data_IF_129346754244
#
_entry.id   IF_129346754244
#
_cell.length_a   1.000
_cell.length_b   1.000
_cell.length_c   1.000
_cell.angle_alpha   90.00
_cell.angle_beta   90.00
_cell.angle_gamma   90.00
#
_symmetry.space_group_name_H-M   'P 1'
#
loop_
_entity.id
_entity.type
_entity.pdbx_description
1 polymer ?
#
# COMPACT_ATOMS: atom_id res chain seq x y z
N UNK A 1 -29.40 20.61 -1.72
CA UNK A 1 -29.21 19.60 -1.63
C UNK A 1 -29.64 18.93 -0.73
N UNK A 2 -29.95 17.87 -0.46
CA UNK A 2 -30.57 16.96 0.34
C UNK A 2 -29.26 16.40 1.08
N UNK A 3 -28.43 16.58 2.88
CA UNK A 3 -27.79 15.92 3.25
C UNK A 3 -28.34 14.70 3.25
N UNK A 4 -27.57 13.71 3.99
CA UNK A 4 -27.41 12.16 4.17
C UNK A 4 -26.56 12.09 5.69
N UNK A 5 -27.73 11.24 6.66
CA UNK A 5 -26.64 11.20 7.59
C UNK A 5 -26.23 10.35 7.92
N UNK A 6 -24.61 9.75 8.15
CA UNK A 6 -24.18 8.41 8.20
C UNK A 6 -23.42 8.52 9.87
N UNK A 7 -23.39 7.39 10.69
CA UNK A 7 -22.54 7.43 11.63
C UNK A 7 -21.01 7.45 11.12
N UNK A 8 -20.59 6.69 10.42
CA UNK A 8 -19.75 7.06 9.54
C UNK A 8 -19.17 7.18 8.29
N UNK A 9 -18.67 7.67 7.76
CA UNK A 9 -17.63 7.85 6.37
C UNK A 9 -15.98 6.96 6.47
N UNK A 10 -15.98 6.19 5.45
CA UNK A 10 -14.58 5.28 5.28
C UNK A 10 -14.73 5.79 3.28
N UNK A 11 -13.40 6.37 3.90
CA UNK A 11 -12.80 7.11 2.53
C UNK A 11 -11.43 5.89 1.76
N UNK A 12 -11.93 5.01 0.66
CA UNK A 12 -11.03 3.96 -0.10
C UNK A 12 -11.51 2.43 0.55
N UNK A 13 -11.68 1.23 -0.81
CA UNK A 13 -12.03 0.42 -0.55
C UNK A 13 -10.95 -0.80 -0.68
N UNK A 14 -9.08 0.22 -0.66
CA UNK A 14 -8.54 -1.13 -0.47
C UNK A 14 -8.60 -2.23 0.58
N UNK A 15 -7.56 -3.21 0.54
CA UNK A 15 -7.49 -3.65 2.01
C UNK A 15 -7.54 -2.79 3.14
N UNK A 16 -7.36 -1.79 4.07
CA UNK A 16 -7.58 -1.03 4.69
C UNK A 16 -9.15 -0.54 5.47
N UNK A 17 -9.85 0.13 4.12
CA UNK A 17 -10.70 0.10 4.07
C UNK A 17 -11.68 -0.87 4.30
N UNK A 18 -11.25 -2.13 3.62
CA UNK A 18 -11.92 -3.29 3.92
C UNK A 18 -12.10 -3.30 5.18
N UNK A 19 -10.86 -3.46 5.76
CA UNK A 19 -10.48 -4.32 7.67
C UNK A 19 -11.57 -2.74 8.11
N UNK A 20 -11.06 -1.65 7.91
CA UNK A 20 -12.31 -0.74 8.85
C UNK A 20 -14.00 -1.02 8.43
N UNK A 21 -14.46 -1.31 7.23
CA UNK A 21 -15.95 -1.68 7.36
C UNK A 21 -16.03 -2.66 8.13
N UNK A 22 -15.60 -4.01 7.72
CA UNK A 22 -15.54 -5.24 8.92
C UNK A 22 -15.78 -4.56 10.36
N UNK A 23 -14.61 -4.27 10.75
CA UNK A 23 -14.30 -3.85 12.27
C UNK A 23 -16.10 -2.54 12.91
N UNK A 24 -16.35 -1.57 11.84
CA UNK A 24 -17.22 -1.08 12.38
C UNK A 24 -18.47 -1.99 12.07
N UNK A 25 -18.59 -2.55 11.39
CA UNK A 25 -20.15 -3.25 11.01
C UNK A 25 -20.24 -4.17 11.76
N UNK A 26 -19.16 -4.64 12.73
CA UNK A 26 -18.96 -5.85 13.87
C UNK A 26 -19.72 -5.09 15.32
N UNK A 27 -19.40 -3.85 15.05
CA UNK A 27 -19.61 -2.61 16.25
C UNK A 27 -20.64 -2.14 16.20
N UNK A 28 -21.85 -2.45 14.48
CA UNK A 28 -23.46 -2.05 14.90
C UNK A 28 -23.73 -0.59 14.91
N UNK A 29 -22.40 0.31 14.46
CA UNK A 29 -22.82 1.49 14.50
C UNK A 29 -23.63 2.68 14.20
N UNK A 30 -24.31 1.76 13.01
CA UNK A 30 -25.43 2.41 12.43
C UNK A 30 -24.86 2.40 10.67
N UNK A 31 -25.68 3.44 9.79
CA UNK A 31 -25.20 3.38 8.65
C UNK A 31 -23.75 4.19 8.08
N UNK A 32 -22.96 3.28 7.69
CA UNK A 32 -21.88 3.71 7.42
C UNK A 32 -21.66 3.84 5.62
N UNK A 33 -21.34 5.57 5.21
CA UNK A 33 -20.92 5.55 3.89
C UNK A 33 -19.82 5.23 3.75
N UNK A 34 -19.24 4.43 2.71
CA UNK A 34 -18.28 3.52 2.21
C UNK A 34 -17.58 4.47 0.62
N UNK A 35 -16.89 5.34 0.41
CA UNK A 35 -16.25 5.73 -0.95
C UNK A 35 -15.43 5.25 -1.49
N UNK A 36 -15.42 5.17 -2.65
CA UNK A 36 -14.14 4.86 -3.49
C UNK A 36 -14.36 4.44 -5.11
N UNK A 37 -13.10 5.09 -5.97
CA UNK A 37 -13.41 5.14 -7.32
C UNK A 37 -13.78 4.27 -8.14
N UNK A 38 -13.59 2.89 -7.57
CA UNK A 38 -13.95 1.44 -8.00
C UNK A 38 -14.61 0.22 -7.62
N UNK A 39 -14.43 0.30 -5.77
CA UNK A 39 -14.46 -1.13 -5.09
C UNK A 39 -13.51 -2.43 -5.60
N UNK A 40 -12.41 -2.38 -5.92
CA UNK A 40 -12.10 -3.46 -6.93
C UNK A 40 -10.77 -3.45 -6.23
N UNK A 41 -10.64 -3.56 -4.80
CA UNK A 41 -10.11 -3.92 -3.75
C UNK A 41 -8.77 -3.00 -4.12
N UNK A 42 -8.65 -2.01 -4.36
CA UNK A 42 -7.72 -0.52 -4.55
C UNK A 42 -6.51 -1.18 -5.23
N UNK A 43 -5.15 -0.51 -5.04
CA UNK A 43 -3.98 -0.65 -6.26
C UNK A 43 -3.42 -2.25 -5.95
N UNK A 44 -3.57 -2.87 -4.82
CA UNK A 44 -3.20 -4.13 -5.14
C UNK A 44 -4.03 -5.30 -6.38
N UNK A 45 -4.74 -5.31 -6.35
CA UNK A 45 -5.22 -5.37 -7.46
C UNK A 45 -5.43 -4.83 -8.69
N UNK A 46 -5.37 -3.37 -8.92
CA UNK A 46 -5.28 -2.87 -10.35
C UNK A 46 -3.55 -3.04 -10.73
N UNK A 47 -2.96 -3.12 -9.80
CA UNK A 47 -1.17 -2.97 -10.56
C UNK A 47 -0.36 -4.22 -9.98
N UNK A 48 -0.86 -5.06 -8.87
CA UNK A 48 -0.13 -5.60 -8.64
C UNK A 48 -0.10 -7.61 -8.22
N UNK A 49 -1.49 -7.77 -9.11
CA UNK A 49 -1.59 -8.47 -9.27
C UNK A 49 -1.00 -10.02 -9.47
N UNK A 50 0.07 -9.93 -10.14
CA UNK A 50 1.37 -10.61 -10.31
C UNK A 50 2.53 -10.71 -9.74
N UNK A 51 2.11 -9.88 -8.41
CA UNK A 51 3.53 -9.59 -7.87
C UNK A 51 3.55 -10.69 -6.81
N UNK A 52 4.68 -11.64 -6.64
CA UNK A 52 4.79 -12.41 -5.57
C UNK A 52 4.39 -11.71 -3.75
N UNK A 53 3.88 -12.39 -3.22
CA UNK A 53 3.74 -11.76 -1.79
C UNK A 53 5.16 -11.72 -1.12
N UNK A 54 5.01 -11.17 -0.24
CA UNK A 54 5.92 -10.93 1.14
C UNK A 54 5.54 -11.89 2.75
N UNK A 55 3.54 -11.97 2.32
CA UNK A 55 3.11 -11.88 3.15
C UNK A 55 2.55 -13.98 2.85
N UNK A 56 2.09 -14.44 4.23
CA UNK A 56 2.31 -16.33 4.17
C UNK A 56 0.84 -15.85 3.69
N UNK A 57 0.27 -17.00 3.46
CA UNK A 57 -1.03 -17.51 2.39
C UNK A 57 -1.73 -17.19 3.93
N UNK A 58 -1.65 -17.81 5.32
CA UNK A 58 -2.14 -18.26 6.44
C UNK A 58 -2.43 -16.80 7.19
N UNK A 59 -1.68 -15.41 6.79
CA UNK A 59 -2.41 -14.11 7.33
C UNK A 59 -3.02 -13.31 6.26
N UNK A 60 -3.15 -13.78 5.26
CA UNK A 60 -4.30 -13.47 4.38
C UNK A 60 -6.05 -14.23 4.56
N UNK A 61 -5.68 -15.74 5.43
CA UNK A 61 -7.11 -15.99 5.83
C UNK A 61 -7.20 -15.63 7.62
N UNK A 62 -6.41 -15.15 8.07
CA UNK A 62 -6.54 -14.64 9.28
C UNK A 62 -7.17 -12.58 9.25
N UNK A 63 -6.73 -12.42 8.09
CA UNK A 63 -7.30 -11.42 7.93
C UNK A 63 -8.96 -11.44 7.11
N UNK A 64 -9.25 -12.46 6.85
CA UNK A 64 -10.39 -12.68 6.19
C UNK A 64 -11.32 -13.34 7.00
N UNK A 65 -11.40 -13.71 8.13
CA UNK A 65 -11.86 -14.86 9.47
C UNK A 65 -11.96 -13.56 10.12
N UNK A 66 -11.19 -12.20 10.48
CA UNK A 66 -11.02 -11.11 11.50
C UNK A 66 -12.02 -10.89 12.16
N UNK A 67 -13.43 -10.51 11.47
CA UNK A 67 -14.55 -9.98 11.63
C UNK A 67 -15.71 -10.98 11.44
N UNK A 68 -16.75 -10.56 12.45
CA UNK A 68 -18.19 -11.82 11.76
C UNK A 68 -18.47 -11.13 10.44
N UNK A 69 -18.67 -10.08 10.45
CA UNK A 69 -19.43 -10.03 8.88
C UNK A 69 -18.64 -9.92 7.84
N UNK A 70 -17.68 -10.41 7.83
CA UNK A 70 -16.47 -11.14 6.85
C UNK A 70 -16.43 -12.54 6.92
N UNK A 71 -17.01 -13.48 8.16
CA UNK A 71 -17.08 -14.85 8.06
C UNK A 71 -18.97 -15.16 7.61
N UNK A 72 -19.61 -14.36 7.85
CA UNK A 72 -20.90 -14.41 7.40
C UNK A 72 -21.06 -13.90 5.38
N UNK A 73 -19.95 -13.47 4.99
CA UNK A 73 -19.66 -13.10 3.87
C UNK A 73 -19.13 -14.64 3.38
N UNK A 74 -18.01 -14.78 3.83
CA UNK A 74 -17.59 -16.30 3.46
C UNK A 74 -18.53 -17.90 3.34
N UNK A 75 -19.28 -17.79 4.57
CA UNK A 75 -20.21 -18.81 4.84
C UNK A 75 -21.16 -19.07 3.83
N UNK A 76 -21.49 -17.45 3.12
CA UNK A 76 -22.76 -17.11 1.97
C UNK A 76 -22.99 -17.27 0.82
N UNK A 77 -21.15 -17.19 0.56
CA UNK A 77 -20.61 -16.92 -0.75
C UNK A 77 -20.63 -18.54 -1.47
N UNK A 78 -20.97 -18.84 -2.22
CA UNK A 78 -21.09 -19.79 -3.71
C UNK A 78 -19.99 -20.55 -3.53
N UNK A 79 -19.81 -21.77 -3.39
CA UNK A 79 -18.16 -23.00 -4.21
C UNK A 79 -18.16 -22.64 -5.55
N UNK A 80 -17.18 -22.77 -5.94
CA UNK A 80 -16.33 -22.80 -5.53
C UNK A 80 -16.04 -20.73 -5.97
N UNK A 81 -14.84 -20.36 -5.17
CA UNK A 81 -14.81 -19.05 -5.09
C UNK A 81 -13.51 -18.32 -4.52
N UNK A 82 -13.26 -17.00 -4.29
CA UNK A 82 -11.73 -16.69 -4.26
C UNK A 82 -11.57 -17.16 -2.44
N UNK A 83 -12.22 -17.48 -1.70
CA UNK A 83 -12.06 -17.71 -0.32
C UNK A 83 -11.74 -19.32 -0.19
N UNK A 84 -12.45 -20.12 -0.98
CA UNK A 84 -11.96 -21.26 -0.82
C UNK A 84 -10.37 -22.02 -2.08
N UNK A 85 -10.56 -21.34 -2.68
CA UNK A 85 -9.04 -20.96 -3.72
C UNK A 85 -7.80 -20.85 -2.70
N UNK A 86 -7.92 -19.72 -1.71
CA UNK A 86 -6.84 -19.36 -0.94
C UNK A 86 -6.74 -20.45 0.01
N UNK A 87 -7.87 -21.22 0.98
CA UNK A 87 -8.09 -22.28 1.67
C UNK A 87 -7.48 -23.41 1.33
N UNK A 88 -7.38 -23.01 -0.20
CA UNK A 88 -6.01 -24.80 -0.54
C UNK A 88 -4.84 -24.38 -0.94
N UNK A 89 -4.44 -23.01 -0.55
CA UNK A 89 -2.90 -22.86 -1.18
C UNK A 89 -2.12 -23.32 0.36
N UNK A 90 -0.96 -23.79 0.15
CA UNK A 90 0.11 -24.02 1.40
C UNK A 90 -0.27 -22.86 2.39
N UNK A 91 -0.03 -22.94 3.28
CA UNK A 91 -0.71 -21.51 4.48
C UNK A 91 0.65 -21.04 5.17
N UNK A 92 1.88 -21.74 4.79
CA UNK A 92 3.03 -21.49 5.27
C UNK A 92 3.83 -20.93 4.24
N UNK A 93 3.40 -20.92 3.02
CA UNK A 93 4.36 -20.13 2.13
C UNK A 93 3.53 -18.91 1.58
N UNK A 94 4.05 -17.99 0.94
CA UNK A 94 3.50 -16.74 -0.07
C UNK A 94 3.12 -17.60 -1.02
N UNK A 95 2.66 -16.26 -1.59
CA UNK A 95 1.57 -16.77 -3.10
C UNK A 95 1.69 -15.56 -3.88
N UNK A 96 1.01 -15.35 -5.27
CA UNK A 96 1.14 -14.16 -5.98
C UNK A 96 -0.05 -13.69 -5.32
N UNK A 97 -0.16 -11.99 -5.27
CA UNK A 97 -0.65 -11.01 -4.72
C UNK A 97 -2.41 -11.36 -5.42
N UNK A 98 -2.44 -12.07 -6.42
CA UNK A 98 -4.07 -12.11 -7.00
C UNK A 98 -5.18 -12.58 -6.70
N UNK A 99 -4.31 -13.83 -5.44
CA UNK A 99 -5.29 -14.45 -4.93
C UNK A 99 -5.88 -13.78 -3.39
N UNK A 100 -5.15 -12.50 -2.51
CA UNK A 100 -5.37 -11.62 -2.25
C UNK A 100 -6.05 -10.39 -2.64
N UNK A 101 -5.89 -10.24 -3.81
CA UNK A 101 -6.97 -8.87 -4.25
C UNK A 101 -8.30 -9.76 -4.44
N UNK A 102 -8.33 -10.80 -5.05
CA UNK A 102 -9.74 -11.92 -5.23
C UNK A 102 -10.66 -11.91 -3.90
N UNK A 103 -9.52 -12.61 -2.91
CA UNK A 103 -10.42 -12.27 -1.58
C UNK A 103 -10.72 -11.02 -1.06
N UNK A 104 -9.98 -10.19 -1.46
CA UNK A 104 -10.52 -8.52 -0.48
C UNK A 104 -11.65 -8.08 -1.71
N UNK A 105 -11.85 -8.42 -3.14
CA UNK A 105 -13.01 -8.48 -4.05
C UNK A 105 -13.89 -8.68 -2.89
N UNK A 106 -13.96 -9.90 -2.97
CA UNK A 106 -15.13 -11.10 -2.66
C UNK A 106 -16.16 -10.41 -1.38
N UNK A 107 -14.47 -9.90 -0.11
CA UNK A 107 -15.59 -9.13 1.13
C UNK A 107 -16.25 -8.15 0.50
N UNK A 108 -15.56 -7.32 -0.45
CA UNK A 108 -16.28 -5.68 -0.29
C UNK A 108 -17.44 -6.29 -1.43
N UNK A 109 -17.82 -7.11 -2.32
CA UNK A 109 -18.48 -7.27 -2.80
C UNK A 109 -19.64 -7.84 -1.84
N UNK A 110 -19.38 -8.33 -0.96
CA UNK A 110 -20.64 -8.67 0.20
C UNK A 110 -20.79 -7.92 1.58
N UNK A 111 -19.71 -6.81 1.55
CA UNK A 111 -20.21 -6.01 2.39
C UNK A 111 -20.81 -4.79 1.51
N UNK A 112 -20.88 -4.14 0.36
CA UNK A 112 -21.84 -3.89 -0.41
C UNK A 112 -23.22 -3.86 -0.34
N UNK A 113 -23.57 -5.60 -0.03
CA UNK A 113 -24.60 -5.89 0.13
C UNK A 113 -25.53 -6.19 1.27
N UNK A 114 -24.81 -5.23 2.39
CA UNK A 114 -25.23 -5.08 3.90
C UNK A 114 -26.21 -3.98 3.59
N UNK A 115 -27.29 -4.30 4.57
CA UNK A 115 -28.12 -2.79 4.59
C UNK A 115 -27.64 -1.28 5.19
N UNK A 116 -26.68 -1.86 5.86
CA UNK A 116 -26.01 -0.72 7.29
C UNK A 116 -24.75 0.00 6.03
N UNK A 117 -24.82 -0.35 5.06
CA UNK A 117 -23.43 0.36 4.05
C UNK A 117 -24.06 0.80 2.43
N UNK A 118 -23.82 2.23 3.14
CA UNK A 118 -24.30 3.02 1.72
C UNK A 118 -23.21 3.14 1.14
N UNK A 119 -23.11 2.31 -0.18
CA UNK A 119 -21.53 2.34 -1.18
C UNK A 119 -21.99 3.96 -2.13
N UNK A 120 -20.74 3.74 -2.42
CA UNK A 120 -20.57 5.75 -3.48
C UNK A 120 -19.77 5.63 -3.93
N UNK A 121 -19.58 4.82 -5.15
CA UNK A 121 -18.57 4.84 -6.47
C UNK A 121 -18.42 6.59 -6.62
N UNK A 122 -17.16 6.91 -6.00
CA UNK A 122 -16.63 8.27 -6.50
C UNK A 122 -15.58 8.38 -5.30
N UNK A 123 -15.28 10.17 -5.32
CA UNK A 123 -14.30 10.66 -4.93
C UNK A 123 -14.58 11.96 -3.55
N UNK A 124 -14.13 11.68 -2.53
CA UNK A 124 -14.25 13.21 -1.52
C UNK A 124 -13.37 14.23 -2.05
N UNK A 125 -14.28 14.79 -2.11
CA UNK A 125 -13.29 16.72 -2.59
C UNK A 125 -13.30 17.04 -1.60
N UNK A 126 -14.31 17.58 -0.41
CA UNK A 126 -14.18 18.34 0.60
C UNK A 126 -14.58 17.66 1.97
N UNK A 127 -13.93 17.81 2.99
CA UNK A 127 -14.74 17.30 4.24
C UNK A 127 -14.52 18.54 4.96
N UNK A 128 -15.35 19.23 6.01
CA UNK A 128 -15.30 20.22 6.39
C UNK A 128 -15.73 19.94 7.84
N UNK A 129 -15.23 20.15 9.10
CA UNK A 129 -15.80 20.21 10.31
C UNK A 129 -16.15 21.57 11.18
N UNK A 130 -17.32 21.25 11.18
CA UNK A 130 -18.14 22.23 11.73
C UNK A 130 -18.03 22.20 13.64
N UNK A 131 -17.55 22.86 13.81
CA UNK A 131 -17.07 23.49 15.64
C UNK A 131 -18.59 23.17 16.35
N UNK A 132 -17.99 22.34 17.63
CA UNK A 132 -19.57 22.09 18.61
C UNK A 132 -19.90 23.36 19.13
N UNK A 133 -21.37 23.85 18.76
CA UNK A 133 -21.73 24.53 19.58
C UNK A 133 -22.43 24.40 20.87
N UNK A 134 -22.96 24.88 21.78
CA UNK A 134 -23.46 24.90 22.80
C UNK A 134 -24.51 23.57 22.44
N UNK A 135 -24.98 23.20 21.51
CA UNK A 135 -25.94 22.59 21.10
C UNK A 135 -25.90 21.45 19.75
N UNK A 136 -24.53 21.32 19.58
CA UNK A 136 -24.45 20.37 18.33
C UNK A 136 -23.12 19.88 18.47
N UNK A 137 -22.67 18.73 18.49
CA UNK A 137 -21.76 17.37 18.38
C UNK A 137 -21.30 18.27 17.44
N UNK A 138 -19.56 17.53 17.56
CA UNK A 138 -18.58 17.80 16.06
C UNK A 138 -19.22 17.40 15.28
N UNK A 139 -19.58 17.61 14.45
CA UNK A 139 -19.72 16.93 12.87
C UNK A 139 -19.13 17.14 11.57
N UNK A 140 -18.69 16.19 10.84
CA UNK A 140 -17.91 16.41 9.56
C UNK A 140 -19.21 16.62 8.27
N UNK A 141 -19.35 17.20 7.62
CA UNK A 141 -19.49 17.49 6.38
C UNK A 141 -19.28 17.28 4.84
N UNK A 142 -19.19 16.14 4.04
CA UNK A 142 -18.57 14.90 3.46
C UNK A 142 -18.96 15.20 2.34
N UNK A 143 -18.12 16.04 1.27
CA UNK A 143 -19.07 16.58 0.18
C UNK A 143 -18.48 15.14 -0.91
N UNK A 144 -18.70 14.41 -1.85
CA UNK A 144 -18.44 13.32 -2.57
C UNK A 144 -19.01 13.58 -3.87
N UNK A 145 -18.03 13.61 -4.90
CA UNK A 145 -18.22 13.75 -6.16
C UNK A 145 -18.43 12.14 -6.82
N UNK A 146 -19.62 11.93 -7.27
CA UNK A 146 -19.86 10.91 -7.98
C UNK A 146 -19.17 10.49 -9.04
N UNK A 147 -18.19 9.31 -9.28
CA UNK A 147 -17.68 8.92 -11.00
C UNK A 147 -18.81 9.23 -12.05
N UNK A 148 -19.82 8.70 -11.99
CA UNK A 148 -21.06 9.00 -13.11
C UNK A 148 -21.85 9.74 -13.09
N UNK A 149 -21.78 10.99 -12.45
CA UNK A 149 -22.17 12.12 -12.09
C UNK A 149 -21.69 13.28 -12.06
N UNK A 150 -22.04 14.70 -12.86
CA UNK A 150 -21.46 15.82 -12.15
C UNK A 150 -22.23 16.09 -10.60
N UNK A 151 -23.32 15.88 -10.45
CA UNK A 151 -23.74 15.79 -9.07
C UNK A 151 -22.24 15.40 -7.67
N UNK A 152 -23.00 16.15 -6.60
CA UNK A 152 -21.56 16.32 -5.69
C UNK A 152 -22.99 15.70 -4.87
N UNK A 153 -22.73 14.85 -3.72
CA UNK A 153 -23.61 14.51 -2.40
C UNK A 153 -23.16 14.64 -1.30
N UNK A 154 -23.82 15.13 -0.14
CA UNK A 154 -22.81 15.94 1.12
C UNK A 154 -23.60 14.76 1.89
N UNK A 155 -22.49 14.22 2.97
CA UNK A 155 -23.00 13.38 3.58
C UNK A 155 -22.42 13.66 4.81
N UNK A 156 -23.31 13.92 6.51
CA UNK A 156 -22.90 14.18 7.62
C UNK A 156 -22.51 13.27 8.54
N UNK A 157 -21.77 13.25 8.66
CA UNK A 157 -21.36 12.03 10.20
C UNK A 157 -20.13 12.71 11.05
N UNK A 158 -20.31 11.93 12.24
CA UNK A 158 -19.18 12.26 13.49
C UNK A 158 -18.11 11.39 13.68
N UNK A 159 -17.69 10.67 12.15
CA UNK A 159 -16.41 9.81 11.93
C UNK A 159 -15.74 10.04 10.26
N UNK A 160 -15.26 10.53 10.28
CA UNK A 160 -14.14 10.77 8.91
C UNK A 160 -12.91 9.75 8.97
N UNK A 161 -12.85 8.40 8.55
CA UNK A 161 -11.59 7.22 8.37
C UNK A 161 -11.07 7.58 6.81
N UNK A 162 -9.93 7.67 7.02
CA UNK A 162 -9.20 8.03 5.86
C UNK A 162 -8.42 6.41 5.57
N UNK A 163 -8.68 6.24 4.72
CA UNK A 163 -8.03 4.78 3.83
C UNK A 163 -7.28 4.90 2.35
N UNK A 164 -6.62 6.15 2.16
CA UNK A 164 -6.53 6.67 0.79
C UNK A 164 -5.80 5.87 0.07
N UNK A 165 -4.94 5.21 0.47
CA UNK A 165 -3.51 4.46 -0.15
C UNK A 165 -2.65 5.59 -0.13
N UNK A 166 -1.49 4.76 -1.49
CA UNK A 166 -0.72 5.29 -1.72
C UNK A 166 0.26 4.66 -2.88
N UNK A 167 1.13 5.58 -3.25
CA UNK A 167 1.77 4.98 -4.81
C UNK A 167 3.07 4.97 -5.16
N UNK A 168 3.95 4.53 -5.67
CA UNK A 168 5.01 4.42 -5.82
C UNK A 168 5.59 6.10 -5.78
N UNK A 169 7.07 5.83 -4.41
CA UNK A 169 7.42 7.92 -4.36
C UNK A 169 7.84 7.67 -6.06
N UNK A 170 7.55 9.09 -6.55
CA UNK A 170 7.95 9.63 -7.49
C UNK A 170 9.41 10.72 -7.67
N UNK A 171 10.71 10.61 -7.85
CA UNK A 171 11.40 11.67 -7.68
C UNK A 171 11.99 11.78 -8.70
N UNK A 172 12.93 12.71 -8.73
CA UNK A 172 13.43 13.53 -10.04
C UNK A 172 15.22 12.72 -10.58
N UNK A 173 15.03 12.42 -11.68
CA UNK A 173 16.38 11.85 -12.08
C UNK A 173 17.34 13.11 -11.26
N UNK A 174 18.71 12.26 -10.24
CA UNK A 174 19.41 12.31 -9.65
C UNK A 174 20.32 13.31 -10.56
N UNK A 175 20.49 12.96 -11.84
CA UNK A 175 21.26 14.12 -12.57
C UNK A 175 20.46 14.77 -13.17
N UNK A 176 20.74 16.26 -13.58
CA UNK A 176 20.25 17.22 -14.70
C UNK A 176 20.68 16.89 -15.38
N UNK A 177 19.62 17.09 -17.05
CA UNK A 177 19.97 17.24 -18.44
C UNK A 177 20.38 15.27 -19.01
N UNK A 178 20.22 14.70 -18.25
CA UNK A 178 20.37 12.93 -18.72
C UNK A 178 19.01 12.62 -19.61
N UNK A 179 19.23 11.87 -20.54
CA UNK A 179 17.84 11.97 -21.65
C UNK A 179 17.55 10.41 -21.19
N UNK A 180 16.79 9.72 -19.77
CA UNK A 180 16.78 8.62 -19.01
C UNK A 180 15.31 8.76 -19.23
N UNK A 181 14.74 7.98 -19.77
CA UNK A 181 12.93 7.37 -19.61
C UNK A 181 13.11 7.02 -18.42
N UNK A 182 12.00 7.57 -17.60
CA UNK A 182 11.14 7.14 -16.13
C UNK A 182 10.99 5.79 -16.51
N UNK A 183 10.83 4.91 -16.03
CA UNK A 183 9.90 3.58 -16.13
C UNK A 183 9.34 3.43 -14.75
N UNK A 184 8.16 3.59 -14.88
CA UNK A 184 7.03 3.36 -13.53
C UNK A 184 7.45 1.62 -12.78
N UNK A 185 7.30 2.09 -11.60
CA UNK A 185 7.70 0.67 -10.57
C UNK A 185 6.38 -0.18 -10.65
N UNK A 186 4.99 0.56 -10.94
CA UNK A 186 3.76 -0.16 -11.34
C UNK A 186 4.05 -1.44 -12.41
N UNK A 187 4.62 -0.58 -13.80
CA UNK A 187 4.74 -1.47 -14.27
C UNK A 187 6.07 -2.37 -14.45
N UNK A 188 7.19 -2.08 -13.93
CA UNK A 188 8.11 -2.88 -13.54
C UNK A 188 7.88 -4.33 -12.88
N UNK A 189 7.08 -4.21 -11.79
CA UNK A 189 6.37 -5.38 -11.20
C UNK A 189 5.48 -6.15 -12.15
N UNK A 190 5.15 -5.72 -12.86
CA UNK A 190 4.21 -6.78 -13.64
C UNK A 190 4.80 -7.24 -14.94
N UNK A 191 5.38 -8.06 -14.53
CA UNK A 191 5.98 -9.06 -15.74
C UNK A 191 5.42 -9.28 -17.30
N UNK A 192 4.17 -8.77 -17.22
CA UNK A 192 3.20 -9.09 -18.29
C UNK A 192 3.59 -7.72 -19.10
N UNK A 193 3.03 -7.03 -18.57
CA UNK A 193 3.35 -5.14 -18.95
C UNK A 193 4.67 -4.86 -19.17
N UNK A 194 5.70 -5.53 -18.27
CA UNK A 194 6.79 -4.99 -18.55
C UNK A 194 7.75 -5.39 -19.76
N UNK A 195 7.00 -6.26 -20.28
CA UNK A 195 8.02 -7.45 -21.56
C UNK A 195 7.34 -6.74 -22.66
N UNK A 196 6.32 -6.05 -22.81
CA UNK A 196 6.08 -5.42 -23.93
C UNK A 196 6.31 -3.38 -24.01
N UNK A 197 6.90 -2.99 -22.57
CA UNK A 197 7.66 -2.02 -22.03
C UNK A 197 8.44 -1.71 -22.82
N UNK A 198 9.36 -2.85 -22.53
CA UNK A 198 10.52 -2.56 -23.09
C UNK A 198 11.06 -3.11 -24.36
N UNK A 199 12.07 -2.62 -25.48
CA UNK A 199 12.45 -2.94 -26.39
C UNK A 199 12.72 -4.21 -26.37
N UNK A 200 12.32 -5.12 -27.23
CA UNK A 200 13.27 -6.36 -27.69
C UNK A 200 14.69 -6.74 -28.46
N UNK A 201 14.58 -5.70 -29.51
CA UNK A 201 15.78 -5.53 -30.61
C UNK A 201 16.59 -4.80 -30.33
N UNK A 202 16.33 -3.63 -29.47
CA UNK A 202 17.74 -2.78 -29.05
C UNK A 202 18.15 -2.83 -27.82
N UNK A 203 19.30 -2.37 -27.90
CA UNK A 203 19.94 -2.39 -26.50
C UNK A 203 19.09 -1.30 -25.32
N UNK A 204 19.56 -1.69 -24.18
CA UNK A 204 18.78 -0.90 -23.19
C UNK A 204 19.26 -1.22 -22.28
N UNK A 205 20.01 -0.36 -21.14
CA UNK A 205 19.97 -0.56 -19.58
C UNK A 205 19.29 0.37 -18.72
N UNK A 206 18.94 -0.67 -17.93
CA UNK A 206 17.94 0.01 -17.19
C UNK A 206 18.36 0.53 -15.57
N UNK A 207 18.45 1.78 -15.08
CA UNK A 207 18.80 1.97 -13.81
C UNK A 207 17.80 1.20 -12.47
N UNK A 208 18.09 0.35 -11.60
CA UNK A 208 17.55 0.43 -10.60
C UNK A 208 18.05 0.42 -9.17
N UNK A 209 17.47 2.08 -8.49
CA UNK A 209 17.61 2.82 -7.50
C UNK A 209 17.01 2.37 -6.04
N UNK A 210 17.95 1.38 -5.14
CA UNK A 210 16.76 0.92 -4.18
C UNK A 210 17.41 -0.46 -3.36
N UNK A 211 17.05 -0.79 -2.63
CA UNK A 211 17.14 -2.46 -2.08
C UNK A 211 16.09 -3.20 -0.88
N UNK A 212 15.39 -2.83 -1.25
CA UNK A 212 14.23 -3.41 0.04
C UNK A 212 13.16 -4.35 -1.38
N UNK A 213 12.42 -4.59 -0.84
CA UNK A 213 11.66 -5.86 -1.44
C UNK A 213 11.47 -5.65 -2.67
N UNK A 214 10.63 -4.55 -3.32
CA UNK A 214 9.97 -3.84 -4.38
C UNK A 214 10.90 -3.77 -5.44
N UNK A 215 12.44 -3.44 -4.95
CA UNK A 215 13.83 -3.47 -5.96
C UNK A 215 14.45 -4.46 -5.87
N UNK A 216 14.28 -5.61 -5.56
CA UNK A 216 14.52 -6.68 -5.71
C UNK A 216 13.87 -7.71 -6.60
N UNK A 217 12.37 -7.51 -6.40
CA UNK A 217 11.51 -7.76 -7.30
C UNK A 217 11.70 -7.42 -8.84
N UNK A 218 12.12 -5.86 -8.69
CA UNK A 218 11.90 -5.28 -10.14
C UNK A 218 13.35 -5.96 -10.51
N UNK A 219 14.19 -5.90 -9.81
CA UNK A 219 15.52 -7.04 -10.45
C UNK A 219 15.13 -8.08 -11.32
N UNK A 220 14.52 -9.06 -10.52
CA UNK A 220 14.27 -10.27 -10.72
C UNK A 220 12.91 -10.43 -12.12
N UNK A 221 12.32 -9.48 -12.33
CA UNK A 221 11.79 -9.39 -13.52
C UNK A 221 12.83 -8.91 -14.65
N UNK A 222 13.17 -7.93 -14.58
CA UNK A 222 14.70 -7.20 -15.58
C UNK A 222 14.99 -8.56 -15.74
N UNK A 223 15.96 -9.24 -14.82
CA UNK A 223 17.02 -10.09 -15.12
C UNK A 223 16.45 -11.58 -15.92
N UNK A 224 14.84 -11.45 -15.50
CA UNK A 224 14.17 -12.75 -16.17
C UNK A 224 14.18 -12.60 -17.88
N UNK A 225 13.47 -11.09 -18.18
CA UNK A 225 13.22 -10.45 -19.37
C UNK A 225 14.63 -10.78 -20.22
N UNK A 226 15.71 -9.91 -19.33
CA UNK A 226 17.00 -10.27 -20.35
C UNK A 226 17.36 -11.52 -20.58
N UNK A 227 16.98 -12.70 -19.99
CA UNK A 227 17.27 -14.01 -19.82
C UNK A 227 16.03 -14.94 -21.04
N UNK A 228 15.20 -14.71 -21.18
CA UNK A 228 14.13 -15.32 -21.81
C UNK A 228 13.74 -14.27 -23.39
N UNK A 229 13.70 -13.06 -23.38
CA UNK A 229 13.25 -12.22 -24.43
C UNK A 229 13.64 -11.55 -25.13
N UNK A 230 14.73 -10.65 -24.13
CA UNK A 230 15.25 -9.38 -24.35
C UNK A 230 16.79 -9.51 -23.88
N UNK A 231 17.41 -10.13 -25.13
CA UNK A 231 18.74 -10.39 -25.01
C UNK A 231 19.81 -9.23 -25.06
N UNK A 232 19.65 -7.84 -25.43
CA UNK A 232 20.09 -6.87 -24.85
C UNK A 232 19.60 -5.93 -24.21
N UNK A 233 18.83 -6.63 -23.07
CA UNK A 233 18.95 -6.04 -22.18
C UNK A 233 19.83 -5.97 -20.89
N UNK A 234 20.36 -4.67 -20.18
CA UNK A 234 21.43 -4.86 -18.87
C UNK A 234 20.90 -4.11 -18.19
N UNK A 235 21.00 -4.24 -16.55
CA UNK A 235 20.64 -3.47 -15.53
C UNK A 235 22.05 -3.04 -14.38
N UNK A 236 21.86 -1.70 -14.38
CA UNK A 236 22.95 -1.19 -13.14
C UNK A 236 22.43 -1.19 -11.83
N UNK A 237 22.33 -1.79 -11.13
CA UNK A 237 21.49 -1.65 -9.31
C UNK A 237 22.56 -0.81 -8.43
N UNK A 238 21.25 0.42 -8.45
CA UNK A 238 22.58 1.35 -7.11
C UNK A 238 21.49 1.24 -5.80
N UNK A 239 22.60 0.63 -4.94
CA UNK A 239 22.43 0.86 -3.75
C UNK A 239 23.21 1.20 -2.59
N UNK A 240 22.34 1.63 -1.23
CA UNK A 240 23.34 2.48 -0.30
C UNK A 240 23.95 1.65 1.36
N UNK A 241 23.16 0.24 0.96
CA UNK A 241 23.74 -0.40 2.03
C UNK A 241 23.88 -2.56 1.68
N UNK A 242 23.86 -3.22 2.27
CA UNK A 242 23.86 -4.63 2.30
C UNK A 242 22.24 -4.64 2.46
N UNK A 243 21.94 -5.69 1.61
CA UNK A 243 20.50 -6.85 1.67
C UNK A 243 20.17 -7.18 3.21
N UNK A 244 18.81 -6.63 3.62
CA UNK A 244 18.46 -7.27 4.68
C UNK A 244 17.41 -8.11 4.41
N UNK A 245 17.81 -9.00 5.61
CA UNK A 245 16.34 -10.12 5.14
C UNK A 245 15.89 -9.90 6.89
N UNK A 246 14.37 -10.27 6.58
CA UNK A 246 13.67 -10.77 7.73
C UNK A 246 14.41 -11.86 8.59
N UNK A 247 14.09 -12.21 9.51
CA UNK A 247 14.82 -13.16 10.38
C UNK A 247 13.67 -13.39 11.43
N UNK A 248 12.86 -15.22 11.38
CA UNK A 248 12.44 -15.20 12.02
C UNK A 248 13.11 -15.74 13.58
N UNK A 249 11.94 -15.03 14.54
CA UNK A 249 12.79 -14.88 16.46
C UNK A 249 11.26 -15.85 16.85
N UNK A 250 11.49 -15.55 18.10
CA UNK A 250 10.32 -16.88 18.68
C UNK A 250 9.42 -15.58 19.08
N UNK A 251 8.36 -15.68 18.60
CA UNK A 251 7.10 -15.13 18.71
C UNK A 251 6.94 -13.98 17.34
N UNK A 252 8.26 -13.24 16.74
CA UNK A 252 7.93 -12.19 16.30
C UNK A 252 9.43 -12.21 15.10
N UNK A 253 8.97 -11.16 14.50
CA UNK A 253 10.52 -11.35 13.48
C UNK A 253 11.02 -10.06 13.28
N UNK A 254 12.30 -9.97 12.67
CA UNK A 254 13.43 -9.38 12.91
C UNK A 254 13.11 -8.48 11.56
N UNK A 255 13.36 -7.28 11.23
CA UNK A 255 12.81 -6.25 10.23
C UNK A 255 11.66 -7.04 9.35
N UNK A 256 10.52 -7.11 10.08
CA UNK A 256 8.85 -7.65 9.66
C UNK A 256 8.47 -6.91 8.29
N UNK A 257 8.83 -5.49 8.63
CA UNK A 257 8.57 -4.84 7.37
C UNK A 257 9.67 -3.90 6.14
N UNK A 258 10.84 -4.03 7.10
CA UNK A 258 12.03 -3.83 5.85
C UNK A 258 12.61 -5.03 5.56
N UNK A 259 12.39 -5.94 5.75
CA UNK A 259 13.26 -7.24 5.31
C UNK A 259 12.74 -7.98 4.26
N UNK A 260 13.82 -8.53 3.54
CA UNK A 260 13.16 -9.52 2.36
C UNK A 260 12.94 -10.33 2.97
N UNK A 261 11.84 -11.34 2.15
CA UNK A 261 11.43 -12.13 2.19
C UNK A 261 10.88 -13.44 0.95
N UNK A 262 10.12 -14.71 1.58
CA UNK A 262 9.92 -15.13 0.26
C UNK A 262 10.88 -14.85 -1.44
N UNK A 263 10.09 -14.77 -2.45
CA UNK A 263 10.54 -15.29 -3.79
C UNK A 263 11.81 -14.20 -3.94
N UNK A 264 11.61 -13.07 -2.97
CA UNK A 264 12.56 -11.65 -3.21
C UNK A 264 13.56 -11.98 -2.28
N UNK A 265 13.30 -12.74 -1.31
CA UNK A 265 14.78 -13.60 0.02
C UNK A 265 15.53 -14.30 -1.13
N UNK A 266 14.85 -15.19 -1.82
CA UNK A 266 15.54 -17.06 -2.39
C UNK A 266 16.47 -15.97 -3.47
N UNK A 267 15.69 -15.29 -4.45
CA UNK A 267 16.22 -15.11 -5.60
C UNK A 267 17.59 -13.40 -5.02
N UNK A 268 17.41 -12.88 -4.18
CA UNK A 268 18.62 -12.40 -3.32
C UNK A 268 19.51 -12.76 -2.87
N UNK A 269 19.03 -13.76 -1.98
CA UNK A 269 20.41 -14.74 -1.72
C UNK A 269 21.29 -15.78 -2.51
N UNK A 270 20.63 -16.13 -3.64
CA UNK A 270 21.24 -17.25 -4.42
C UNK A 270 21.93 -16.40 -5.80
N UNK A 271 21.40 -15.23 -6.08
CA UNK A 271 21.72 -14.50 -7.37
C UNK A 271 22.57 -13.44 -7.06
N UNK A 272 22.21 -12.65 -5.79
CA UNK A 272 22.66 -10.73 -5.89
C UNK A 272 23.50 -10.40 -4.81
N UNK A 273 23.86 -12.00 -4.10
CA UNK A 273 24.51 -11.25 -2.82
C UNK A 273 26.08 -10.91 -3.19
N UNK A 274 26.83 -10.39 -2.27
CA UNK A 274 28.20 -10.05 -3.17
C UNK A 274 29.13 -11.16 -3.22
N UNK A 275 29.44 -12.31 -2.55
CA UNK A 275 30.03 -13.96 -3.26
C UNK A 275 29.06 -14.21 -3.94
N UNK A 276 28.11 -14.05 -4.58
CA UNK A 276 27.16 -14.88 -5.52
C UNK A 276 27.25 -14.28 -7.00
N UNK A 277 27.05 -12.77 -6.68
CA UNK A 277 26.38 -12.02 -7.87
C UNK A 277 27.80 -12.50 -8.98
N UNK A 278 28.42 -12.38 -9.33
CA UNK A 278 29.77 -12.29 -10.25
C UNK A 278 29.68 -13.94 -10.95
N UNK A 279 29.07 -14.98 -10.72
CA UNK A 279 28.69 -15.72 -10.61
C UNK A 279 27.88 -16.31 -11.51
N UNK A 280 26.80 -15.54 -11.01
CA UNK A 280 25.08 -15.87 -10.93
C UNK A 280 24.55 -15.81 -12.10
N UNK A 281 23.31 -16.01 -12.91
CA UNK A 281 22.91 -16.09 -13.72
C UNK A 281 22.32 -14.78 -13.44
N UNK A 282 22.22 -13.79 -12.81
CA UNK A 282 21.70 -12.32 -12.44
C UNK A 282 23.17 -11.25 -13.28
N UNK A 283 24.82 -11.82 -12.35
CA UNK A 283 25.68 -11.16 -12.75
C UNK A 283 26.14 -10.92 -14.34
N UNK A 284 25.47 -11.90 -15.11
CA UNK A 284 25.57 -11.80 -16.52
C UNK A 284 24.89 -10.59 -17.38
N UNK A 285 24.27 -10.02 -16.71
CA UNK A 285 23.09 -9.31 -17.03
C UNK A 285 23.04 -7.73 -16.07
N UNK A 286 23.28 -8.05 -15.05
CA UNK A 286 23.28 -6.78 -13.85
C UNK A 286 24.69 -6.53 -13.56
N UNK A 287 25.10 -5.45 -13.70
CA UNK A 287 26.47 -4.83 -12.79
C UNK A 287 25.91 -4.20 -11.69
N UNK A 288 26.45 -4.25 -10.33
CA UNK A 288 25.77 -3.96 -8.67
C UNK A 288 26.74 -2.31 -8.59
N UNK A 289 26.10 -1.60 -8.27
CA UNK A 289 26.69 0.23 -8.15
C UNK A 289 27.08 0.67 -6.66
N UNK A 290 27.55 0.44 -5.59
CA UNK A 290 27.84 0.95 -4.43
C UNK A 290 27.62 2.09 -4.48
N UNK A 291 26.85 3.19 -3.60
CA UNK A 291 26.21 4.28 -3.52
C UNK A 291 26.40 4.53 -2.08
N UNK A 292 27.25 3.33 -1.43
CA UNK A 292 27.40 3.86 0.54
C UNK A 292 28.36 4.82 0.89
N UNK A 293 28.14 5.50 1.67
CA UNK A 293 29.33 6.54 1.98
C UNK A 293 28.38 8.25 1.94
N UNK A 294 27.41 8.63 1.67
CA UNK A 294 26.40 9.43 1.82
C UNK A 294 26.25 10.14 0.65
N UNK A 295 25.51 11.24 0.79
CA UNK A 295 24.80 12.18 -0.32
C UNK A 295 26.03 12.30 -1.62
N UNK A 296 27.35 12.35 -1.09
CA UNK A 296 28.28 13.01 -2.14
C UNK A 296 28.52 11.92 -2.97
N UNK A 297 28.96 10.69 -2.24
CA UNK A 297 29.51 9.63 -2.76
C UNK A 297 28.34 9.02 -3.86
N UNK A 298 27.13 9.40 -3.15
CA UNK A 298 25.67 8.42 -4.22
C UNK A 298 25.82 9.33 -5.45
N UNK A 299 25.89 11.05 -5.15
CA UNK A 299 25.75 11.60 -6.21
C UNK A 299 26.47 11.42 -7.37
N UNK A 300 28.37 11.23 -6.88
CA UNK A 300 29.42 10.59 -7.89
C UNK A 300 29.09 9.31 -8.77
N UNK A 301 28.30 8.75 -8.37
CA UNK A 301 28.42 7.44 -8.75
C UNK A 301 26.78 7.24 -9.56
N UNK A 302 25.63 8.06 -9.48
CA UNK A 302 25.00 8.21 -10.35
C UNK A 302 25.36 9.33 -11.46
N UNK A 303 26.62 10.72 -11.41
CA UNK A 303 27.71 10.75 -12.42
C UNK A 303 28.22 9.81 -13.56
N UNK A 304 28.77 9.10 -12.47
CA UNK A 304 29.59 8.38 -13.45
C UNK A 304 28.63 7.17 -14.14
N UNK A 305 27.63 6.63 -13.74
CA UNK A 305 26.81 5.19 -13.91
C UNK A 305 25.72 5.37 -14.87
N UNK A 306 24.67 6.65 -14.29
CA UNK A 306 23.88 7.08 -14.88
C UNK A 306 23.66 7.85 -16.55
N UNK A 307 25.14 7.82 -17.05
CA UNK A 307 25.04 8.68 -19.04
C UNK A 307 24.66 7.16 -19.71
N UNK A 308 25.07 5.99 -19.02
CA UNK A 308 24.93 5.03 -19.85
C UNK A 308 23.32 4.55 -19.71
N UNK A 309 22.61 4.74 -19.36
CA UNK A 309 21.19 4.19 -18.92
C UNK A 309 20.69 4.93 -19.77
N UNK A 310 19.54 4.00 -20.34
CA UNK A 310 18.16 4.42 -21.30
C UNK A 310 17.48 4.69 -20.35
N UNK A 311 16.72 3.72 -18.90
CA UNK A 311 15.78 3.74 -18.24
C UNK A 311 15.78 4.16 -16.77
N UNK A 312 15.46 4.56 -16.30
CA UNK A 312 15.82 4.55 -14.78
C UNK A 312 14.65 3.82 -13.72
N UNK A 313 14.13 3.01 -12.90
CA UNK A 313 13.29 2.71 -11.85
C UNK A 313 13.58 3.30 -10.44
N UNK A 314 12.56 3.99 -9.75
CA UNK A 314 13.07 4.74 -8.38
C UNK A 314 11.97 3.63 -7.17
N UNK A 315 12.65 2.52 -6.28
CA UNK A 315 12.03 1.97 -5.95
C UNK A 315 12.40 1.96 -4.12
N UNK A 316 12.02 3.79 -4.30
CA UNK A 316 12.55 4.07 -3.03
C UNK A 316 11.43 4.47 -1.60
N UNK A 317 10.33 3.73 -2.06
CA UNK A 317 9.24 3.72 -0.84
C UNK A 317 7.76 3.83 -2.10
N UNK A 318 6.76 4.30 -0.82
CA UNK A 318 5.74 4.57 -1.58
C UNK A 318 5.46 5.90 -0.60
N UNK A 319 4.49 7.28 -1.47
CA UNK A 319 3.73 8.48 -1.27
C UNK A 319 2.35 8.35 -0.88
N UNK A 320 2.12 8.80 0.07
CA UNK A 320 0.53 8.56 0.36
C UNK A 320 -0.02 9.13 -0.65
N UNK A 321 -1.21 8.99 -1.06
CA UNK A 321 -2.11 9.74 -2.29
C UNK A 321 -2.65 10.31 -1.53
N UNK A 322 -2.83 11.84 -2.34
CA UNK A 322 -3.74 12.99 -1.87
C UNK A 322 -4.83 13.19 -1.15
N UNK A 323 -4.79 13.78 0.24
CA UNK A 323 -5.87 13.82 0.55
C UNK A 323 -7.45 14.78 0.37
N UNK A 324 -8.22 14.67 0.70
CA UNK A 324 -9.69 15.08 0.01
C UNK A 324 -9.25 16.55 1.14
N UNK A 325 -9.93 17.90 0.22
CA UNK A 325 -9.66 19.18 1.17
C UNK A 325 -10.06 19.04 2.64
N UNK A 326 -9.91 19.07 3.92
CA UNK A 326 -9.78 18.98 5.08
C UNK A 326 -10.18 20.59 5.35
N UNK A 327 -10.78 20.25 6.25
CA UNK A 327 -11.20 21.98 6.50
C UNK A 327 -11.76 22.08 7.97
N UNK A 328 -11.57 22.92 8.66
CA UNK A 328 -12.18 23.43 9.91
C UNK A 328 -13.13 25.32 10.12
N UNK A 329 -13.77 25.55 10.13
CA UNK A 329 -14.39 26.52 9.91
C UNK A 329 -13.83 27.45 8.69
N UNK A 330 -14.06 27.09 7.66
CA UNK A 330 -13.87 27.63 6.51
C UNK A 330 -12.26 27.80 6.00
N UNK A 331 -11.29 27.15 6.99
CA UNK A 331 -9.72 27.26 6.61
C UNK A 331 -9.44 25.25 6.41
N UNK A 332 -7.95 25.85 5.74
CA UNK A 332 -7.46 24.25 5.21
C UNK A 332 -6.81 23.93 6.60
N UNK A 333 -7.64 22.41 7.14
CA UNK A 333 -6.95 21.96 8.71
C UNK A 333 -5.56 21.41 8.32
N UNK A 334 -4.69 22.04 9.11
CA UNK A 334 -3.17 21.48 9.46
C UNK A 334 -3.39 20.49 10.21
N UNK A 335 -2.70 19.23 10.10
CA UNK A 335 -2.86 18.14 10.36
C UNK A 335 -1.64 17.23 10.93
N UNK A 336 -1.44 16.39 11.79
CA UNK A 336 -0.50 15.25 12.61
C UNK A 336 -1.42 14.35 12.55
N UNK A 337 -0.74 12.77 12.34
CA UNK A 337 -1.24 11.70 12.31
C UNK A 337 -0.79 11.08 13.51
N UNK A 338 -1.34 10.27 14.47
CA UNK A 338 -0.70 9.49 15.66
C UNK A 338 -0.55 8.15 15.00
N UNK A 339 0.16 7.40 14.88
CA UNK A 339 0.82 6.24 14.56
C UNK A 339 0.49 5.38 15.29
N UNK A 340 0.15 5.45 16.72
CA UNK A 340 -0.63 4.56 17.82
C UNK A 340 -1.68 4.65 17.79
N UNK A 341 -2.82 5.33 18.02
CA UNK A 341 -3.62 5.71 18.29
C UNK A 341 -5.06 5.75 16.87
N UNK A 342 -4.10 6.30 15.48
CA UNK A 342 -4.87 6.02 14.02
C UNK A 342 -5.90 7.35 14.32
N UNK A 343 -5.51 8.15 15.56
CA UNK A 343 -6.54 9.62 15.63
C UNK A 343 -5.01 10.80 14.79
N UNK A 344 -6.10 11.89 14.35
CA UNK A 344 -5.22 12.69 14.17
C UNK A 344 -5.48 14.38 15.04
N UNK A 345 -4.32 14.79 15.30
CA UNK A 345 -4.23 16.10 16.47
C UNK A 345 -3.54 17.02 15.46
N UNK A 346 -3.71 18.59 16.07
CA UNK A 346 -3.34 19.46 15.05
C UNK A 346 -1.69 19.74 15.47
N UNK A 347 -1.05 20.10 14.56
CA UNK A 347 0.39 19.99 14.66
C UNK A 347 1.42 20.73 16.03
N UNK A 348 2.20 20.12 16.24
CA UNK A 348 3.29 20.16 17.48
C UNK A 348 2.36 19.89 18.76
N UNK A 349 2.15 18.68 19.00
CA UNK A 349 1.10 18.21 20.03
C UNK A 349 0.03 18.52 20.59
N UNK A 350 -0.56 19.44 19.35
CA UNK A 350 -2.35 20.16 19.50
C UNK A 350 -3.05 18.97 19.83
N UNK A 351 -4.84 19.17 19.98
CA UNK A 351 -5.73 18.69 20.25
C UNK A 351 -6.11 18.03 19.36
N UNK A 352 -6.55 16.27 20.03
CA UNK A 352 -7.14 15.86 19.06
C UNK A 352 -7.83 16.57 18.20
N UNK A 353 -8.27 15.97 16.89
CA UNK A 353 -8.83 16.36 15.45
C UNK A 353 -10.49 15.49 15.84
N UNK A 354 -11.90 16.03 16.31
CA UNK A 354 -12.58 14.93 16.62
C UNK A 354 -13.05 14.20 15.52
N UNK A 355 -13.47 13.26 15.72
CA UNK A 355 -13.89 11.86 14.32
C UNK A 355 -13.28 12.08 13.37
N UNK A 356 -12.00 12.36 13.56
CA UNK A 356 -10.79 12.12 12.30
C UNK A 356 -9.66 11.12 12.29
N UNK A 357 -10.17 9.96 11.82
CA UNK A 357 -9.20 8.76 11.70
C UNK A 357 -8.20 8.24 10.24
N UNK A 358 -7.40 7.27 10.71
CA UNK A 358 -6.37 7.10 9.47
C UNK A 358 -6.04 5.58 9.48
N UNK A 359 -6.03 4.87 8.44
CA UNK A 359 -5.66 3.73 8.02
C UNK A 359 -4.95 3.14 6.93
N UNK A 360 -4.00 1.94 7.00
CA UNK A 360 -3.49 1.72 5.93
C UNK A 360 -1.89 1.95 5.47
N UNK A 361 -2.03 1.72 4.55
CA UNK A 361 -0.36 2.28 4.28
C UNK A 361 0.26 3.73 4.17
N UNK A 362 -1.31 4.34 3.72
CA UNK A 362 -1.05 5.99 3.80
C UNK A 362 -1.10 6.41 5.36
N UNK A 363 -1.43 5.81 6.81
CA UNK A 363 -1.68 6.16 8.11
C UNK A 363 -1.11 4.63 8.46
N UNK A 364 -0.25 4.34 8.51
CA UNK A 364 0.19 3.32 8.90
C UNK A 364 0.81 2.84 10.53
N UNK A 365 0.26 2.02 11.28
CA UNK A 365 0.82 1.39 12.52
C UNK A 365 2.45 1.88 12.49
N UNK A 366 2.92 2.23 13.73
CA UNK A 366 4.56 2.27 14.23
C UNK A 366 4.25 1.24 14.90
N UNK A 367 5.43 0.36 14.84
CA UNK A 367 5.80 -0.98 15.84
C UNK A 367 7.18 -0.66 16.23
N UNK A 368 7.46 -0.89 17.65
CA UNK A 368 8.89 -1.21 18.10
C UNK A 368 9.06 -2.88 18.29
N UNK A 369 10.35 -3.12 17.25
CA UNK A 369 10.71 -4.18 17.80
C UNK A 369 11.42 -4.41 19.26
N UNK A 370 11.56 -6.15 19.60
CA UNK A 370 12.22 -6.17 21.12
C UNK A 370 13.68 -5.23 20.97
N UNK A 371 14.58 -5.41 19.71
CA UNK A 371 15.69 -4.53 19.59
C UNK A 371 15.79 -3.43 19.80
N UNK A 372 14.15 -2.07 19.74
CA UNK A 372 13.94 -1.03 19.96
C UNK A 372 14.24 -0.36 18.45
N UNK A 373 14.32 -1.12 17.68
CA UNK A 373 14.09 -0.86 15.96
C UNK A 373 12.49 0.22 15.55
N UNK A 374 12.28 0.64 15.23
CA UNK A 374 11.19 1.55 14.75
C UNK A 374 10.98 1.02 13.20
N UNK A 375 9.62 0.57 12.89
CA UNK A 375 9.10 0.24 11.60
C UNK A 375 7.53 0.68 11.58
N UNK A 376 7.11 1.06 10.14
CA UNK A 376 5.74 1.04 9.78
C UNK A 376 5.09 -0.44 9.25
N UNK A 377 4.12 -0.74 10.10
CA UNK A 377 3.54 -1.80 9.41
C UNK A 377 2.59 -1.88 8.61
N UNK A 378 2.94 -2.12 7.45
CA UNK A 378 2.07 -2.47 6.01
C UNK A 378 1.63 -3.58 5.85
N UNK A 379 0.66 -4.08 5.47
CA UNK A 379 -0.15 -5.70 5.25
C UNK A 379 -1.23 -5.54 5.75
N UNK A 380 -1.65 -6.67 5.32
CA UNK A 380 -3.00 -6.73 5.14
C UNK A 380 -3.89 -7.13 6.59
N UNK A 381 -3.36 -8.46 7.34
CA UNK A 381 -3.20 -8.55 8.62
C UNK A 381 -2.66 -7.86 9.80
N UNK A 382 -1.41 -7.03 9.12
CA UNK A 382 -1.15 -5.85 10.22
C UNK A 382 -1.86 -4.56 10.68
N UNK A 383 -2.85 -4.25 9.37
CA UNK A 383 -3.97 -2.95 9.57
C UNK A 383 -5.07 -3.88 10.19
N UNK A 384 -5.62 -5.43 10.13
CA UNK A 384 -6.52 -5.39 11.06
C UNK A 384 -6.21 -5.43 12.43
N UNK A 385 -4.84 -6.20 12.58
CA UNK A 385 -4.27 -6.14 13.72
C UNK A 385 -4.17 -5.05 15.11
N UNK A 386 -4.10 -3.21 13.90
CA UNK A 386 -3.63 -2.19 14.51
C UNK A 386 -5.16 -1.83 14.72
N UNK A 387 -6.28 -2.43 13.95
CA UNK A 387 -8.34 -1.61 13.66
C UNK A 387 -8.33 -2.25 14.94
N UNK A 388 -8.31 -3.71 14.98
CA UNK A 388 -8.94 -3.82 16.11
C UNK A 388 -8.38 -4.06 17.83
N UNK A 389 -7.11 -3.06 17.49
CA UNK A 389 -6.43 -2.55 19.01
C UNK A 389 -6.76 -0.93 18.90
N UNK A 390 -6.91 -0.22 18.22
CA UNK A 390 -7.51 1.13 18.39
C UNK A 390 -9.12 1.23 18.41
N UNK A 391 -9.92 0.88 17.12
CA UNK A 391 -11.11 1.35 16.72
C UNK A 391 -12.09 1.38 17.96
N UNK A 392 -11.64 0.54 19.20
CA UNK A 392 -12.48 0.98 20.31
C UNK A 392 -12.55 2.07 20.46
N UNK A 393 -11.23 2.72 20.78
CA UNK A 393 -11.11 4.63 21.23
C UNK A 393 -11.93 5.56 20.22
N UNK A 394 -12.11 4.97 19.11
CA UNK A 394 -12.52 5.76 18.08
C UNK A 394 -14.18 5.71 18.34
N UNK A 395 -14.41 6.73 19.67
CA UNK A 395 -15.70 6.96 20.17
C UNK A 395 -16.46 7.87 19.50
N UNK A 396 -17.70 8.14 19.21
CA UNK A 396 -18.07 9.76 19.00
C UNK A 396 -17.78 10.93 20.50
N UNK A 397 -16.90 11.69 19.83
CA UNK A 397 -16.30 12.69 21.14
C UNK A 397 -17.13 13.74 21.39
#
# INVERSE_FOLDING_TARGET
>A
MASRKCAAVVVGAGPAGVAVMGNLLERQIGTIAWIDPSFESGRVNRKYREVPSNTKVALFQAYANATQPFKTIIENTHLPNAFSTMAKLDQEKTCRLHYAADMVRGLTDGLMKMEQVYACRGFVTTASLAEKTQTTENKWTVTVKRHDSEEELEIETSRLILCTGAHPTNIPVPVPGLNITRLDLDTVLKPSELAETLPKTSPSTVAIVGASHSAILAILNLVTLARESHPHLRVKWFTRHPLRYAEYKDGWILRDNTGLKGLAADFARSELEDDRLSTSPAGQVLSKVDCAGGEARELEMYQQHLPDCSHIVHAVGFTRDPLPQLMKNDRALAMEFDHESGKFHAPGDGPVIPGLFGAGIAFPERVVDPHGNAEYAVGFFKFMKFLKRVMPSWGPA
#
